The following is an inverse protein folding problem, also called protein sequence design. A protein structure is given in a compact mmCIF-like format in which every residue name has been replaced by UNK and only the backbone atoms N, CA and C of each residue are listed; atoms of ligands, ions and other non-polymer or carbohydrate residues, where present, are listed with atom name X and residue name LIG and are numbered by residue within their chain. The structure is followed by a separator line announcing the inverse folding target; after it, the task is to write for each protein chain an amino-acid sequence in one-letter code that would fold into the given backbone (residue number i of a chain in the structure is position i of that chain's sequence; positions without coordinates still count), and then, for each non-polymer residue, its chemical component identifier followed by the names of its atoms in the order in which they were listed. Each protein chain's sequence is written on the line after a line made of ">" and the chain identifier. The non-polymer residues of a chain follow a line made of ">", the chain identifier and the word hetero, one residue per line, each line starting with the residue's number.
data_IF_886157261386
#
_entry.id   IF_886157261386
#
_cell.length_a   1.000
_cell.length_b   1.000
_cell.length_c   1.000
_cell.angle_alpha   90.00
_cell.angle_beta   90.00
_cell.angle_gamma   90.00
#
_symmetry.space_group_name_H-M   'P 1'
#
loop_
_entity.id
_entity.type
_entity.pdbx_description
1 polymer ?
#
# COMPACT_ATOMS: atom_id res chain seq x y z
N UNK A 1 69.34 -59.07 10.61
CA UNK A 1 68.39 -59.04 11.93
C UNK A 1 67.82 -57.48 12.52
N UNK A 2 66.67 -57.16 11.93
CA UNK A 2 66.27 -55.40 11.59
C UNK A 2 65.15 -55.45 12.38
N UNK A 3 65.17 -54.96 13.81
CA UNK A 3 63.56 -54.98 14.26
C UNK A 3 63.23 -53.06 13.92
N UNK A 4 62.25 -53.30 13.04
CA UNK A 4 60.72 -52.18 12.99
C UNK A 4 60.14 -51.97 13.89
N UNK A 5 60.53 -51.01 14.70
CA UNK A 5 59.70 -50.05 15.82
C UNK A 5 58.72 -49.46 15.16
N UNK A 6 57.17 -49.61 15.34
CA UNK A 6 56.13 -49.05 14.94
C UNK A 6 55.63 -48.56 15.84
N UNK A 7 55.47 -47.23 15.73
CA UNK A 7 55.38 -46.20 16.15
C UNK A 7 53.61 -45.95 16.10
N UNK A 8 52.48 -46.14 17.16
CA UNK A 8 51.45 -45.65 17.18
C UNK A 8 51.46 -44.40 17.62
N UNK A 9 50.74 -43.52 16.98
CA UNK A 9 49.69 -42.35 17.31
C UNK A 9 48.80 -42.14 17.50
N UNK A 10 48.21 -41.82 18.71
CA UNK A 10 47.00 -42.09 19.24
C UNK A 10 46.25 -41.17 18.11
N UNK A 11 45.24 -40.89 17.72
CA UNK A 11 44.43 -40.11 17.05
C UNK A 11 43.71 -39.22 18.35
N UNK A 12 43.52 -37.69 18.67
CA UNK A 12 42.84 -37.24 19.24
C UNK A 12 41.50 -36.84 18.27
N UNK A 13 40.47 -37.82 18.26
CA UNK A 13 39.25 -37.01 17.90
C UNK A 13 38.56 -35.73 18.49
N UNK A 14 38.52 -34.29 18.11
CA UNK A 14 38.78 -33.53 18.65
C UNK A 14 36.64 -33.43 18.00
N UNK A 15 35.69 -33.69 18.97
CA UNK A 15 34.04 -33.72 19.15
C UNK A 15 34.10 -32.09 18.58
N UNK A 16 33.70 -31.09 17.84
CA UNK A 16 33.02 -29.69 17.60
C UNK A 16 31.58 -30.38 18.06
N UNK A 17 31.51 -29.52 18.89
CA UNK A 17 29.98 -29.26 19.47
C UNK A 17 29.42 -28.19 18.74
N UNK A 18 28.80 -28.15 17.24
CA UNK A 18 28.05 -27.82 16.90
C UNK A 18 26.77 -27.28 17.84
N UNK A 19 27.05 -25.95 18.48
CA UNK A 19 25.95 -24.99 19.09
C UNK A 19 24.58 -24.40 18.00
N UNK A 20 23.93 -25.33 18.09
CA UNK A 20 22.87 -24.85 16.92
C UNK A 20 22.35 -23.89 17.77
N UNK A 21 22.76 -23.09 18.01
CA UNK A 21 21.77 -21.84 18.68
C UNK A 21 20.42 -21.54 17.95
N UNK A 22 19.37 -22.12 18.24
CA UNK A 22 18.03 -21.88 18.07
C UNK A 22 18.43 -20.16 18.81
N UNK A 23 18.07 -19.60 18.15
CA UNK A 23 18.05 -18.01 18.63
C UNK A 23 16.11 -18.00 18.63
N UNK A 24 16.27 -18.35 20.18
CA UNK A 24 15.14 -17.91 20.92
C UNK A 24 14.52 -16.29 20.59
N UNK A 25 13.94 -15.98 19.47
CA UNK A 25 13.24 -14.67 18.91
C UNK A 25 12.17 -14.49 20.09
N UNK A 26 12.77 -13.73 21.04
CA UNK A 26 11.79 -13.45 22.31
C UNK A 26 10.41 -13.01 21.73
N UNK A 27 9.55 -13.72 21.58
CA UNK A 27 8.09 -12.77 20.57
C UNK A 27 7.81 -11.51 21.14
N UNK A 28 8.21 -10.83 20.78
CA UNK A 28 7.83 -9.64 20.91
C UNK A 28 6.00 -9.25 21.42
N UNK A 29 5.74 -8.49 22.22
CA UNK A 29 4.03 -8.60 23.15
C UNK A 29 3.47 -7.56 21.61
N UNK A 30 2.10 -8.30 21.23
CA UNK A 30 1.67 -8.15 20.02
C UNK A 30 1.69 -6.40 20.12
N UNK A 31 1.47 -5.36 19.03
CA UNK A 31 1.43 -4.19 18.86
C UNK A 31 -0.12 -3.60 18.90
N UNK A 32 -0.62 -3.23 19.71
CA UNK A 32 -1.41 -2.42 20.18
C UNK A 32 -2.33 -1.48 19.39
N UNK A 33 -3.22 -1.72 18.76
CA UNK A 33 -4.02 -1.20 17.62
C UNK A 33 -5.25 -0.84 17.31
N UNK A 34 -5.75 0.59 17.43
CA UNK A 34 -6.81 0.92 17.20
C UNK A 34 -7.36 1.11 15.84
N UNK A 35 -8.62 0.78 15.77
CA UNK A 35 -9.13 1.02 14.17
C UNK A 35 -9.79 2.39 15.11
N UNK A 36 -10.02 3.21 13.54
CA UNK A 36 -10.52 4.52 13.38
C UNK A 36 -11.87 4.77 12.02
N UNK A 37 -12.43 4.87 12.10
CA UNK A 37 -13.55 4.55 11.26
C UNK A 37 -14.25 3.36 10.71
N UNK A 38 -15.45 3.27 10.47
CA UNK A 38 -15.92 2.13 9.87
C UNK A 38 -16.90 2.03 8.50
N UNK A 39 -16.64 3.70 8.18
CA UNK A 39 -17.31 3.39 6.76
C UNK A 39 -16.60 3.30 5.46
N UNK A 40 -14.92 3.00 5.61
CA UNK A 40 -14.24 2.08 4.68
C UNK A 40 -14.90 1.03 4.23
N UNK A 41 -14.72 0.06 3.06
CA UNK A 41 -15.39 -1.07 2.77
C UNK A 41 -14.18 -2.03 3.42
N UNK A 42 -12.83 -1.76 3.26
CA UNK A 42 -11.79 -2.52 3.69
C UNK A 42 -11.68 -2.96 5.03
N UNK A 43 -12.21 -2.32 5.90
CA UNK A 43 -12.25 -2.61 7.13
C UNK A 43 -12.57 -3.53 7.30
N UNK A 44 -13.77 -4.29 6.46
CA UNK A 44 -14.55 -5.58 6.54
C UNK A 44 -13.23 -6.84 6.26
N UNK A 45 -12.77 -7.07 5.45
CA UNK A 45 -11.59 -7.39 4.94
C UNK A 45 -10.69 -7.64 6.01
N UNK A 46 -10.22 -6.56 6.72
CA UNK A 46 -9.51 -6.81 7.85
C UNK A 46 -9.96 -7.09 8.89
N UNK A 47 -11.64 -7.03 9.36
CA UNK A 47 -11.79 -7.99 10.55
C UNK A 47 -12.16 -9.15 10.44
N UNK A 48 -12.42 -9.39 9.24
CA UNK A 48 -12.46 -11.19 9.22
C UNK A 48 -10.54 -11.75 9.37
N UNK A 49 -9.97 -11.01 8.74
CA UNK A 49 -8.10 -11.59 8.66
C UNK A 49 -7.76 -11.50 9.98
N UNK A 50 -8.32 -10.68 10.67
CA UNK A 50 -7.37 -10.04 11.93
C UNK A 50 -7.63 -11.21 13.12
N UNK A 51 -8.71 -12.08 13.62
CA UNK A 51 -8.33 -13.29 14.20
C UNK A 51 -7.55 -14.23 14.15
N UNK A 52 -6.84 -14.27 12.85
CA UNK A 52 -5.27 -15.11 12.01
C UNK A 52 -4.17 -14.50 12.77
N UNK A 53 -4.26 -12.94 13.27
CA UNK A 53 -2.93 -12.24 12.96
C UNK A 53 -2.43 -12.50 14.68
N UNK A 54 -0.98 -12.58 15.03
CA UNK A 54 -0.72 -12.55 16.30
C UNK A 54 0.39 -11.58 15.74
N UNK A 55 -0.05 -10.57 15.74
CA UNK A 55 1.53 -9.69 15.79
C UNK A 55 0.82 -7.98 16.16
N UNK A 56 -0.45 -7.84 16.07
CA UNK A 56 -1.43 -6.87 16.57
C UNK A 56 -2.52 -6.96 17.84
N UNK A 57 -2.58 -6.66 18.74
CA UNK A 57 -3.88 -6.72 19.74
C UNK A 57 -4.89 -5.61 19.29
N UNK A 58 -6.35 -5.78 18.86
CA UNK A 58 -7.09 -4.66 18.81
C UNK A 58 -7.93 -4.34 20.45
N UNK A 59 -7.49 -3.14 20.53
CA UNK A 59 -7.53 -2.60 21.66
C UNK A 59 -8.81 -1.45 21.73
N UNK A 60 -9.18 -1.37 20.43
CA UNK A 60 -10.50 -0.50 20.54
C UNK A 60 -11.13 -0.31 19.04
N UNK A 61 -11.78 0.59 18.93
CA UNK A 61 -12.54 0.87 17.58
C UNK A 61 -13.30 1.96 17.51
N UNK A 62 -13.00 3.22 17.20
CA UNK A 62 -13.74 4.67 17.22
C UNK A 62 -14.21 4.35 15.93
N UNK A 63 -15.73 4.81 16.13
CA UNK A 63 -16.51 5.73 15.05
C UNK A 63 -17.69 6.33 15.44
N UNK A 64 -17.91 7.38 15.25
CA UNK A 64 -18.76 8.73 15.77
C UNK A 64 -20.32 8.20 15.43
N UNK A 65 -21.12 7.24 14.52
CA UNK A 65 -21.65 6.66 14.20
C UNK A 65 -22.78 5.43 15.04
N UNK A 66 -22.85 5.25 15.82
CA UNK A 66 -23.93 4.65 16.95
C UNK A 66 -24.63 3.88 16.05
N UNK A 67 -24.91 3.72 14.96
CA UNK A 67 -25.90 2.75 13.78
C UNK A 67 -24.44 1.72 13.28
N UNK A 68 -23.22 2.34 12.64
CA UNK A 68 -22.28 1.65 12.47
C UNK A 68 -21.59 0.87 13.59
N UNK A 69 -21.44 1.37 14.65
CA UNK A 69 -20.77 0.65 16.08
C UNK A 69 -21.68 -0.55 16.22
N UNK A 70 -23.06 -0.22 15.98
CA UNK A 70 -23.57 -1.27 16.60
C UNK A 70 -23.89 -2.56 15.39
N UNK A 71 -23.94 -1.66 13.92
CA UNK A 71 -23.73 -3.21 13.25
C UNK A 71 -22.08 -3.58 13.41
N UNK A 72 -21.09 -3.38 13.12
CA UNK A 72 -20.23 -4.33 13.23
C UNK A 72 -19.77 -5.32 14.17
N UNK A 73 -20.54 -4.42 15.72
CA UNK A 73 -20.49 -5.13 16.83
C UNK A 73 -21.45 -6.73 16.58
N UNK A 74 -22.46 -6.22 15.73
CA UNK A 74 -23.20 -7.53 15.77
C UNK A 74 -22.53 -8.63 14.68
N UNK A 75 -22.51 -7.80 13.46
CA UNK A 75 -22.21 -8.59 12.22
C UNK A 75 -20.58 -9.27 12.49
N UNK A 76 -19.79 -9.04 13.57
CA UNK A 76 -18.23 -9.46 13.78
C UNK A 76 -18.17 -10.19 14.90
N UNK A 77 -19.33 -9.94 15.83
CA UNK A 77 -19.38 -10.59 17.02
C UNK A 77 -18.78 -10.18 18.04
N UNK A 78 -18.06 -8.63 17.94
CA UNK A 78 -17.19 -7.86 18.76
C UNK A 78 -17.65 -7.52 19.88
N UNK A 79 -16.84 -7.58 20.69
CA UNK A 79 -16.67 -6.98 22.61
C UNK A 79 -17.64 -5.59 22.08
N UNK A 80 -18.41 -5.23 22.95
CA UNK A 80 -18.68 -3.65 23.40
C UNK A 80 -18.02 -3.23 23.84
N UNK A 81 -17.35 -3.63 24.66
CA UNK A 81 -15.86 -2.64 25.37
C UNK A 81 -14.89 -2.08 24.17
N UNK A 82 -15.30 -2.82 23.07
CA UNK A 82 -13.95 -2.19 21.92
C UNK A 82 -14.40 -0.67 21.90
N UNK A 83 -15.53 -0.93 21.59
CA UNK A 83 -16.28 1.07 20.69
C UNK A 83 -16.49 1.86 21.39
N UNK A 84 -15.95 2.88 20.60
CA UNK A 84 -15.85 4.14 21.16
C UNK A 84 -16.13 5.46 20.21
N UNK A 85 -17.04 6.48 20.95
CA UNK A 85 -17.51 7.39 19.68
C UNK A 85 -16.29 8.55 18.97
N UNK A 86 -15.30 8.40 19.87
CA UNK A 86 -14.16 9.56 19.83
C UNK A 86 -12.83 8.58 19.79
N UNK A 87 -11.57 8.98 19.64
CA UNK A 87 -10.43 8.99 19.73
C UNK A 87 -10.41 9.92 20.97
N UNK A 88 -10.28 10.69 21.69
CA UNK A 88 -10.52 10.84 23.25
C UNK A 88 -11.01 10.20 24.06
N UNK A 89 -12.04 9.35 23.90
CA UNK A 89 -12.84 8.75 24.43
C UNK A 89 -11.84 7.61 24.97
N UNK A 90 -11.67 6.64 23.64
CA UNK A 90 -10.59 5.55 23.33
C UNK A 90 -9.15 5.77 24.39
N UNK A 91 -9.07 6.76 24.22
CA UNK A 91 -7.06 7.11 24.79
C UNK A 91 -7.72 7.27 26.06
N UNK A 92 -8.69 7.92 26.86
CA UNK A 92 -8.79 8.04 28.40
C UNK A 92 -8.74 6.26 28.77
N UNK A 93 -8.88 5.37 28.39
CA UNK A 93 -9.52 4.33 28.76
C UNK A 93 -8.56 2.97 27.91
N UNK A 94 -7.73 3.06 27.17
CA UNK A 94 -6.82 2.18 26.36
C UNK A 94 -5.65 3.28 26.14
N UNK A 95 -4.83 2.52 25.85
CA UNK A 95 -3.15 2.82 25.43
C UNK A 95 -2.64 2.32 23.99
N UNK A 96 -3.74 2.14 22.17
CA UNK A 96 -2.81 1.73 21.19
C UNK A 96 -1.91 2.67 20.85
N UNK A 97 -0.92 1.65 20.36
CA UNK A 97 1.08 2.28 20.31
C UNK A 97 0.61 3.09 18.36
N UNK A 98 -0.79 2.32 17.87
CA UNK A 98 -0.79 2.73 16.03
C UNK A 98 -1.94 2.79 16.22
N UNK A 99 -2.68 3.62 14.80
CA UNK A 99 -3.96 3.74 14.38
C UNK A 99 -4.19 3.16 13.22
N UNK A 100 -4.81 2.33 13.13
CA UNK A 100 -5.76 2.00 11.34
C UNK A 100 -6.85 2.65 10.83
N UNK A 101 -6.43 3.19 10.27
CA UNK A 101 -7.52 4.35 9.33
C UNK A 101 -8.39 3.68 8.32
N UNK A 102 -9.88 3.80 8.62
CA UNK A 102 -10.62 2.88 7.56
C UNK A 102 -12.09 4.48 7.51
N UNK A 103 -11.80 5.31 7.42
CA UNK A 103 -12.69 6.56 7.01
C UNK A 103 -12.55 6.75 5.69
N UNK A 104 -13.44 7.86 5.57
CA UNK A 104 -13.38 8.44 3.93
C UNK A 104 -11.95 8.76 3.83
N UNK A 105 -11.51 9.38 2.43
CA UNK A 105 -10.31 9.73 2.13
C UNK A 105 -10.10 11.55 2.69
N UNK A 106 -11.06 12.07 2.71
CA UNK A 106 -11.30 13.38 3.07
C UNK A 106 -10.67 13.83 4.61
N UNK A 107 -10.94 12.73 5.11
CA UNK A 107 -11.20 12.75 6.73
C UNK A 107 -9.14 12.44 7.11
N UNK A 108 -8.74 11.92 6.42
CA UNK A 108 -6.98 11.58 6.72
C UNK A 108 -6.30 12.08 7.45
N UNK A 109 -6.41 13.74 6.96
CA UNK A 109 -6.11 14.42 7.67
C UNK A 109 -5.87 15.19 8.85
N UNK A 110 -6.87 15.13 8.78
CA UNK A 110 -7.69 15.78 10.58
C UNK A 110 -7.28 14.48 11.15
N UNK A 111 -7.31 13.40 11.31
CA UNK A 111 -7.33 12.09 11.56
C UNK A 111 -5.62 11.73 11.63
N UNK A 112 -5.03 12.12 11.25
CA UNK A 112 -3.54 11.66 11.02
C UNK A 112 -2.99 13.20 12.07
N UNK A 113 -2.89 14.48 11.90
CA UNK A 113 -2.99 15.19 12.51
C UNK A 113 -3.32 15.68 14.24
N UNK A 114 -4.63 14.73 14.51
CA UNK A 114 -5.05 14.02 15.74
C UNK A 114 -4.40 13.29 16.44
N UNK A 115 -3.76 12.28 15.63
CA UNK A 115 -2.98 11.03 15.79
C UNK A 115 -1.21 11.09 16.17
N UNK A 116 -0.85 12.57 15.58
CA UNK A 116 0.43 12.85 15.51
C UNK A 116 0.17 13.71 17.17
N UNK A 117 -1.24 14.36 17.92
CA UNK A 117 -0.62 15.35 18.80
C UNK A 117 -0.77 14.25 20.02
N UNK A 118 -1.19 13.10 19.90
CA UNK A 118 -0.72 11.79 20.97
C UNK A 118 0.35 11.22 20.48
N UNK A 119 1.23 10.93 19.75
CA UNK A 119 2.65 10.67 19.55
C UNK A 119 2.18 9.10 18.98
N UNK A 120 1.03 9.00 18.04
CA UNK A 120 0.40 7.73 17.50
C UNK A 120 1.40 7.84 16.00
N UNK A 121 1.57 6.54 15.68
CA UNK A 121 2.20 5.93 14.14
C UNK A 121 0.08 5.55 14.01
N UNK A 122 0.49 5.64 12.73
CA UNK A 122 -0.75 5.51 11.59
C UNK A 122 -0.73 4.67 10.09
N UNK A 123 -1.05 3.80 10.26
CA UNK A 123 -1.44 3.11 8.61
C UNK A 123 -2.82 3.61 8.52
N UNK A 124 -2.93 4.08 7.30
CA UNK A 124 -3.99 5.12 6.59
C UNK A 124 -4.55 4.21 5.40
N UNK A 125 -5.78 4.25 5.28
CA UNK A 125 -6.10 3.59 3.55
C UNK A 125 -6.00 4.20 2.31
N UNK A 126 -5.66 3.69 1.18
CA UNK A 126 -5.48 4.07 0.11
C UNK A 126 -6.58 5.32 -0.61
N UNK A 127 -5.78 6.60 -1.28
CA UNK A 127 -4.69 7.31 -1.39
C UNK A 127 -4.29 7.83 0.15
N UNK A 128 -3.45 8.60 0.10
CA UNK A 128 -2.94 9.53 1.77
C UNK A 128 -3.89 10.44 1.51
N UNK A 129 -4.79 11.26 0.72
CA UNK A 129 -5.87 11.99 0.94
C UNK A 129 -5.61 12.36 -0.57
N UNK A 130 -6.92 13.54 -0.32
CA UNK A 130 -7.36 14.06 -1.41
C UNK A 130 -6.64 15.41 -2.20
N UNK A 131 -5.69 16.19 -1.52
CA UNK A 131 -5.19 17.25 -2.00
C UNK A 131 -3.75 16.93 -1.56
N UNK A 132 -2.44 17.80 -2.45
CA UNK A 132 -1.24 18.04 -2.29
C UNK A 132 -0.87 18.40 -0.88
N UNK A 133 -2.29 19.96 -0.66
CA UNK A 133 -1.73 20.90 0.42
C UNK A 133 -2.09 20.27 1.94
N UNK A 134 -2.98 19.03 1.73
CA UNK A 134 -3.36 18.01 2.92
C UNK A 134 -1.93 17.14 2.88
N UNK A 135 -1.54 16.29 1.79
CA UNK A 135 -0.16 15.93 1.88
C UNK A 135 0.92 16.18 2.52
N UNK A 136 0.96 17.56 2.36
CA UNK A 136 2.20 18.39 2.62
C UNK A 136 1.87 18.87 4.39
N UNK A 137 0.69 18.69 4.59
CA UNK A 137 0.36 19.25 6.05
C UNK A 137 0.25 17.81 6.73
N UNK A 138 0.27 16.60 6.35
CA UNK A 138 0.47 15.37 6.81
C UNK A 138 2.04 15.40 7.25
N UNK A 139 2.49 15.66 6.42
CA UNK A 139 4.67 15.21 6.20
C UNK A 139 4.66 16.07 7.36
N UNK A 140 4.35 17.74 7.36
CA UNK A 140 4.64 18.72 8.25
C UNK A 140 4.53 17.82 9.74
N UNK A 141 3.35 17.56 10.16
CA UNK A 141 2.84 17.00 11.41
C UNK A 141 3.38 15.76 12.00
N UNK A 142 3.78 14.63 10.57
CA UNK A 142 4.50 13.70 10.97
C UNK A 142 5.70 13.55 11.50
N UNK A 143 6.35 15.14 11.07
CA UNK A 143 7.98 15.03 11.16
C UNK A 143 8.10 15.93 12.49
N UNK A 144 7.40 16.90 12.79
CA UNK A 144 7.27 17.32 14.01
C UNK A 144 6.78 16.60 15.42
N UNK A 145 5.76 15.55 15.21
CA UNK A 145 5.50 14.82 16.37
C UNK A 145 6.19 13.35 16.21
N UNK A 146 7.57 13.22 15.09
CA UNK A 146 7.91 11.83 15.59
C UNK A 146 7.16 10.62 14.92
N UNK A 147 5.96 10.69 14.05
CA UNK A 147 5.39 9.38 14.20
C UNK A 147 5.81 9.00 12.60
N UNK A 148 5.51 7.54 12.54
CA UNK A 148 5.09 6.92 11.17
C UNK A 148 4.37 7.21 10.82
N UNK A 149 3.80 7.57 9.32
CA UNK A 149 2.35 7.57 8.47
C UNK A 149 2.42 6.50 7.53
N UNK A 150 2.46 5.65 7.55
CA UNK A 150 2.27 4.34 6.54
C UNK A 150 0.71 4.30 5.30
N UNK A 151 0.77 4.12 3.99
CA UNK A 151 -0.28 4.19 3.43
C UNK A 151 -0.73 2.77 2.85
N UNK A 152 -1.57 1.78 2.87
CA UNK A 152 -2.18 0.66 3.02
C UNK A 152 -2.36 0.35 1.59
N UNK A 153 -1.70 0.01 0.60
CA UNK A 153 -2.33 -0.67 -1.01
C UNK A 153 -2.32 -2.06 -0.52
N UNK A 154 -3.27 -2.78 -1.31
CA UNK A 154 -3.51 -4.09 -1.42
C UNK A 154 -2.49 -4.33 -2.35
N UNK A 155 -1.91 -3.76 -3.50
CA UNK A 155 -0.88 -4.14 -4.17
C UNK A 155 0.55 -4.12 -3.95
N UNK A 156 0.84 -3.43 -2.61
CA UNK A 156 2.38 -3.07 -1.58
C UNK A 156 2.25 -4.81 -1.59
N UNK A 157 1.43 -5.59 -1.14
CA UNK A 157 1.80 -7.07 -0.82
C UNK A 157 1.33 -8.40 -1.90
N UNK A 158 1.47 -7.62 -2.89
CA UNK A 158 2.17 -8.53 -4.29
C UNK A 158 3.12 -9.15 -4.58
N UNK A 159 3.48 -10.29 -4.31
CA UNK A 159 5.00 -10.65 -4.70
C UNK A 159 5.33 -10.66 -5.98
N UNK A 160 4.46 -10.55 -7.27
CA UNK A 160 4.66 -10.21 -8.32
C UNK A 160 5.36 -8.38 -8.64
N UNK A 161 4.79 -7.38 -8.12
CA UNK A 161 5.32 -6.65 -7.96
C UNK A 161 6.54 -5.95 -7.05
N UNK A 162 6.91 -6.79 -6.13
CA UNK A 162 8.36 -6.89 -5.54
C UNK A 162 8.85 -7.63 -6.88
N UNK A 163 8.79 -8.93 -7.20
CA UNK A 163 10.26 -9.66 -8.35
C UNK A 163 10.60 -8.48 -9.59
N UNK A 164 9.27 -7.94 -10.19
CA UNK A 164 9.37 -7.00 -11.16
C UNK A 164 10.34 -5.58 -10.64
N UNK A 165 10.08 -4.99 -9.31
CA UNK A 165 11.35 -4.05 -8.95
C UNK A 165 12.69 -4.52 -8.14
N UNK A 166 12.72 -6.40 -8.06
CA UNK A 166 14.11 -6.44 -8.42
C UNK A 166 14.45 -6.58 -9.33
N UNK A 167 13.87 -7.15 -10.33
CA UNK A 167 13.95 -7.12 -11.76
C UNK A 167 14.97 -5.77 -11.82
N UNK A 168 14.12 -4.96 -11.58
CA UNK A 168 14.41 -3.39 -11.64
C UNK A 168 16.00 -3.36 -11.25
N UNK A 169 15.84 -3.15 -10.09
CA UNK A 169 17.49 -3.21 -9.47
C UNK A 169 18.18 -4.11 -9.38
N UNK A 170 18.33 -5.04 -10.43
CA UNK A 170 19.01 -5.89 -10.76
C UNK A 170 20.03 -5.42 -12.21
N UNK A 171 19.31 -4.53 -12.93
CA UNK A 171 19.52 -3.98 -14.52
C UNK A 171 18.77 -4.87 -15.45
N UNK A 172 18.26 -6.15 -14.99
CA UNK A 172 17.66 -7.37 -15.73
C UNK A 172 16.52 -6.51 -16.86
N UNK A 173 15.93 -6.03 -16.79
CA UNK A 173 15.31 -4.84 -17.70
C UNK A 173 15.75 -4.16 -18.50
N UNK A 174 16.77 -3.60 -18.34
CA UNK A 174 17.65 -2.33 -18.26
C UNK A 174 16.66 -0.87 -17.87
N UNK A 175 17.15 -0.27 -18.96
CA UNK A 175 15.95 1.13 -18.69
C UNK A 175 15.08 1.26 -18.63
N UNK A 176 14.09 1.54 -17.68
CA UNK A 176 12.57 1.34 -18.29
C UNK A 176 12.34 2.73 -19.14
N UNK A 177 11.56 2.25 -20.35
CA UNK A 177 11.08 2.97 -21.64
C UNK A 177 9.58 2.98 -21.67
N UNK A 178 8.83 2.24 -20.87
CA UNK A 178 7.20 2.06 -20.84
C UNK A 178 6.72 1.56 -20.18
N UNK A 179 6.02 2.28 -19.23
CA UNK A 179 4.78 1.22 -18.13
C UNK A 179 3.27 1.22 -18.38
N UNK A 180 2.57 0.42 -18.28
CA UNK A 180 1.20 0.47 -18.38
C UNK A 180 0.62 -0.55 -16.90
N UNK A 181 -0.04 0.67 -16.62
CA UNK A 181 -1.44 -0.37 -15.47
C UNK A 181 -2.38 -0.31 -15.35
N UNK A 182 -3.41 -1.14 -15.04
CA UNK A 182 -4.56 -1.15 -15.68
C UNK A 182 -5.15 -1.44 -14.00
N UNK A 183 -5.75 -0.58 -13.39
CA UNK A 183 -6.42 -1.04 -12.19
C UNK A 183 -7.55 -0.91 -12.15
N UNK A 184 -8.54 -1.45 -11.71
CA UNK A 184 -9.91 -1.38 -11.41
C UNK A 184 -10.94 -2.29 -11.44
N UNK A 185 -12.19 -2.30 -11.75
CA UNK A 185 -13.16 -3.71 -11.65
C UNK A 185 -14.55 -2.71 -12.66
N UNK A 186 -15.59 -3.68 -12.26
CA UNK A 186 -17.08 -3.09 -13.13
C UNK A 186 -17.57 -1.94 -11.79
N UNK A 187 -17.24 -1.48 -11.04
CA UNK A 187 -17.66 -0.37 -10.64
C UNK A 187 -17.84 -0.76 -9.17
N UNK A 188 -17.89 0.24 -8.09
CA UNK A 188 -18.44 -0.27 -6.61
C UNK A 188 -20.30 -0.54 -6.13
N UNK A 189 -20.76 0.41 -6.68
CA UNK A 189 -22.25 0.16 -6.86
C UNK A 189 -22.30 -1.13 -7.75
N UNK A 190 -21.50 -1.86 -8.62
CA UNK A 190 -21.93 -2.98 -9.39
C UNK A 190 -21.38 -4.43 -8.71
N UNK A 191 -20.19 -3.82 -7.82
CA UNK A 191 -19.58 -5.04 -7.11
C UNK A 191 -20.40 -5.01 -5.82
N UNK A 192 -21.26 -4.27 -5.38
CA UNK A 192 -21.94 -4.27 -4.12
C UNK A 192 -21.58 -3.99 -2.77
N UNK A 193 -20.40 -2.90 -2.93
CA UNK A 193 -19.82 -2.34 -1.88
C UNK A 193 -20.80 -1.76 -0.98
N UNK A 194 -20.44 -1.83 0.50
CA UNK A 194 -21.02 -1.19 1.59
C UNK A 194 -22.17 0.15 1.35
N UNK A 195 -23.31 0.63 1.32
CA UNK A 195 -23.42 2.05 1.48
C UNK A 195 -23.02 3.16 2.19
N UNK A 196 -22.49 2.92 3.17
CA UNK A 196 -21.71 4.21 3.71
C UNK A 196 -20.23 4.44 2.57
N UNK A 197 -20.03 2.89 2.07
CA UNK A 197 -18.67 3.52 1.45
C UNK A 197 -18.80 3.76 0.30
N UNK A 198 -20.32 3.29 -0.12
CA UNK A 198 -20.56 3.90 -1.76
C UNK A 198 -21.12 5.41 -1.94
N UNK A 199 -21.37 6.51 -0.44
CA UNK A 199 -21.64 7.47 -0.11
C UNK A 199 -21.10 8.24 -0.58
N UNK A 200 -19.58 7.82 0.26
CA UNK A 200 -18.26 8.95 0.12
C UNK A 200 -17.42 8.66 -1.09
N UNK A 201 -17.32 7.47 -1.47
CA UNK A 201 -16.17 6.93 -2.59
C UNK A 201 -17.07 7.87 -3.89
N UNK A 202 -18.50 8.38 -3.95
CA UNK A 202 -18.93 8.75 -5.04
C UNK A 202 -19.31 10.44 -4.60
N UNK A 203 -18.30 10.62 -3.47
CA UNK A 203 -18.25 12.46 -3.29
C UNK A 203 -17.06 12.88 -3.76
N UNK A 204 -16.93 13.83 -4.74
CA UNK A 204 -15.35 14.04 -5.03
C UNK A 204 -15.08 15.17 -3.78
N UNK A 205 -16.01 15.97 -2.95
CA UNK A 205 -15.36 16.60 -1.40
C UNK A 205 -14.95 15.17 -0.71
N UNK A 206 -14.63 14.20 -0.47
CA UNK A 206 -14.15 13.11 0.42
C UNK A 206 -13.61 12.06 -0.33
N UNK A 207 -13.54 11.69 -1.89
CA UNK A 207 -12.34 11.14 -2.38
C UNK A 207 -11.87 11.72 -3.48
N UNK A 208 -11.75 13.03 -3.61
CA UNK A 208 -11.00 13.40 -4.57
C UNK A 208 -11.66 13.45 -5.94
N UNK A 209 -12.24 12.57 -6.82
CA UNK A 209 -12.80 12.44 -7.75
C UNK A 209 -13.11 10.85 -7.64
N UNK A 210 -13.53 10.22 -8.55
CA UNK A 210 -14.04 9.09 -9.28
C UNK A 210 -13.08 7.99 -8.90
N UNK A 211 -12.83 7.12 -10.22
CA UNK A 211 -11.84 5.99 -10.70
C UNK A 211 -10.27 6.85 -10.54
N UNK A 212 -10.07 8.03 -11.03
CA UNK A 212 -9.48 8.46 -11.27
C UNK A 212 -8.29 8.58 -9.86
N UNK A 213 -8.69 8.87 -8.15
CA UNK A 213 -8.26 8.87 -7.02
C UNK A 213 -8.00 7.77 -6.88
N UNK A 214 -9.73 6.66 -7.19
CA UNK A 214 -10.06 5.40 -6.32
C UNK A 214 -8.73 4.21 -6.67
N UNK A 215 -8.81 4.20 -7.92
CA UNK A 215 -7.65 3.33 -8.78
C UNK A 215 -6.38 4.24 -9.34
N UNK A 216 -6.31 5.55 -9.38
CA UNK A 216 -4.81 5.84 -10.47
C UNK A 216 -4.50 6.09 -9.27
N UNK A 217 -4.48 5.88 -7.89
CA UNK A 217 -3.07 6.01 -6.86
C UNK A 217 -2.18 4.53 -6.72
N UNK A 218 -2.84 3.71 -7.24
CA UNK A 218 -2.15 2.51 -7.43
C UNK A 218 -1.20 2.30 -8.45
N UNK A 219 -1.74 3.27 -9.66
CA UNK A 219 -0.38 2.76 -10.88
C UNK A 219 0.34 4.33 -10.79
N UNK A 220 -0.22 5.70 -10.06
CA UNK A 220 0.94 6.65 -9.56
C UNK A 220 2.15 5.95 -7.92
N UNK A 221 1.58 5.23 -7.44
CA UNK A 221 2.94 4.81 -5.89
C UNK A 221 3.44 3.64 -7.17
N UNK A 222 3.05 2.44 -7.75
CA UNK A 222 4.05 2.07 -8.17
C UNK A 222 5.11 2.46 -9.16
N UNK A 223 4.39 3.55 -10.07
CA UNK A 223 5.61 4.42 -10.77
C UNK A 223 6.41 5.10 -10.23
N UNK A 224 5.97 5.68 -8.83
CA UNK A 224 6.91 6.23 -7.96
C UNK A 224 8.15 5.39 -7.40
N UNK A 225 7.61 3.95 -6.89
CA UNK A 225 8.56 3.10 -6.49
C UNK A 225 9.23 2.75 -7.56
N UNK A 226 8.89 2.66 -8.89
CA UNK A 226 9.76 1.97 -9.99
C UNK A 226 10.64 3.10 -10.50
N UNK A 227 10.58 4.59 -10.22
CA UNK A 227 11.27 5.19 -10.35
C UNK A 227 11.99 6.00 -9.01
N UNK A 228 12.39 4.66 -8.07
CA UNK A 228 13.06 5.71 -6.81
C UNK A 228 12.78 7.00 -6.00
N UNK A 229 11.44 7.32 -5.76
CA UNK A 229 10.51 8.29 -5.21
C UNK A 229 10.35 9.14 -6.37
N UNK A 230 11.35 9.51 -7.75
CA UNK A 230 11.16 10.39 -8.53
C UNK A 230 9.87 10.75 -9.17
N UNK A 231 9.67 11.70 -9.22
CA UNK A 231 8.23 12.39 -9.26
C UNK A 231 8.40 12.80 -10.98
N UNK A 232 7.21 12.46 -11.95
CA UNK A 232 6.84 12.71 -13.07
C UNK A 232 7.13 14.25 -13.73
N UNK A 233 7.84 14.37 -14.53
CA UNK A 233 7.94 15.47 -15.19
C UNK A 233 7.00 16.29 -15.77
N UNK A 234 6.15 15.55 -16.46
CA UNK A 234 4.43 16.06 -16.57
C UNK A 234 3.59 15.02 -16.19
N UNK A 235 2.39 15.11 -15.96
CA UNK A 235 0.90 14.45 -16.10
C UNK A 235 0.37 15.37 -17.16
N UNK A 236 -0.31 14.17 -17.90
CA UNK A 236 -1.78 14.46 -18.32
C UNK A 236 -3.13 13.84 -18.16
N UNK A 237 -4.15 14.06 -18.52
CA UNK A 237 -4.96 13.19 -17.90
C UNK A 237 -6.59 13.87 -18.70
N UNK A 238 -7.62 12.74 -19.25
CA UNK A 238 -8.38 12.32 -19.88
C UNK A 238 -9.51 11.91 -18.78
N UNK A 239 -10.58 12.09 -18.58
CA UNK A 239 -11.41 11.51 -17.56
C UNK A 239 -13.11 11.51 -18.60
N UNK A 240 -13.40 10.20 -18.00
CA UNK A 240 -15.09 10.02 -18.68
C UNK A 240 -15.99 9.72 -17.42
N UNK A 241 -17.06 10.16 -17.55
CA UNK A 241 -18.24 8.88 -16.63
C UNK A 241 -19.38 8.72 -18.06
N UNK A 242 -19.24 7.20 -18.04
CA UNK A 242 -19.92 6.75 -18.90
C UNK A 242 -21.53 5.65 -18.23
N UNK A 243 -21.54 5.98 -17.10
CA UNK A 243 -22.67 5.61 -15.98
C UNK A 243 -22.89 6.77 -15.67
N UNK A 244 -23.59 8.00 -15.94
CA UNK A 244 -23.95 9.24 -15.40
C UNK A 244 -24.94 9.02 -14.60
N UNK A 245 -25.67 7.87 -14.40
CA UNK A 245 -27.21 7.60 -13.64
C UNK A 245 -26.60 6.99 -12.67
N UNK A 246 -25.44 6.47 -12.46
CA UNK A 246 -24.66 6.08 -11.44
C UNK A 246 -24.07 6.35 -10.48
N UNK A 247 -22.97 7.45 -11.43
CA UNK A 247 -21.97 7.94 -10.82
C UNK A 247 -21.66 9.86 -11.50
N UNK A 248 -23.23 10.29 -11.16
CA UNK A 248 -23.26 11.60 -11.30
C UNK A 248 -22.59 12.67 -11.34
N UNK A 249 -21.58 12.50 -10.19
CA UNK A 249 -20.46 13.60 -9.49
C UNK A 249 -19.81 13.27 -9.77
N UNK A 250 -18.68 12.18 -10.11
CA UNK A 250 -17.61 12.03 -10.10
C UNK A 250 -17.22 11.32 -11.86
N UNK A 251 -15.95 11.45 -11.86
CA UNK A 251 -15.10 10.37 -13.28
C UNK A 251 -15.60 8.48 -12.56
N UNK A 252 -15.93 7.71 -14.12
CA UNK A 252 -16.04 6.10 -13.63
C UNK A 252 -14.98 5.67 -14.81
N UNK A 253 -14.22 6.21 -15.37
CA UNK A 253 -13.00 5.91 -16.59
C UNK A 253 -11.96 7.03 -16.20
N UNK A 254 -10.66 7.39 -16.28
CA UNK A 254 -9.65 7.48 -16.68
C UNK A 254 -8.25 6.92 -17.46
N UNK A 255 -7.41 7.94 -18.03
CA UNK A 255 -6.28 7.56 -18.60
C UNK A 255 -5.22 8.68 -18.36
N UNK A 256 -4.47 8.34 -17.53
CA UNK A 256 -3.77 8.98 -16.78
C UNK A 256 -1.89 9.06 -17.45
N UNK A 257 -1.60 10.27 -18.02
CA UNK A 257 -0.02 9.70 -19.08
C UNK A 257 0.92 10.48 -18.17
N UNK A 258 1.77 9.97 -17.64
CA UNK A 258 3.17 10.14 -16.56
C UNK A 258 4.38 10.20 -17.27
N UNK A 259 4.96 11.58 -17.50
CA UNK A 259 6.15 11.65 -18.40
C UNK A 259 7.19 11.77 -17.54
N UNK A 260 8.32 11.19 -17.62
CA UNK A 260 9.96 11.09 -16.77
C UNK A 260 10.97 11.54 -17.94
N UNK A 261 11.99 11.86 -17.73
CA UNK A 261 13.35 11.88 -18.64
C UNK A 261 13.81 10.74 -20.03
N UNK A 262 13.72 9.97 -19.15
CA UNK A 262 13.77 8.37 -20.05
C UNK A 262 12.55 7.44 -19.92
N UNK A 263 11.84 7.44 -19.94
CA UNK A 263 10.20 6.77 -19.50
C UNK A 263 8.90 7.41 -19.30
N UNK A 264 7.98 6.71 -19.99
CA UNK A 264 6.32 7.22 -19.86
C UNK A 264 5.60 6.18 -19.55
N UNK A 265 4.81 6.14 -18.64
CA UNK A 265 3.51 5.50 -17.94
C UNK A 265 2.39 5.80 -18.66
N UNK A 266 1.54 5.28 -18.59
CA UNK A 266 -0.15 5.06 -19.03
C UNK A 266 -0.67 4.19 -17.82
N UNK A 267 -1.14 4.97 -17.04
CA UNK A 267 -2.44 4.96 -16.11
C UNK A 267 -3.58 4.67 -16.66
N UNK A 268 -4.24 3.37 -16.50
CA UNK A 268 -5.87 3.31 -16.51
C UNK A 268 -6.99 2.95 -15.51
N UNK A 269 -7.22 3.55 -14.90
CA UNK A 269 -7.56 3.47 -13.89
C UNK A 269 -9.11 3.21 -14.12
N UNK A 270 -10.14 2.63 -14.07
CA UNK A 270 -11.43 2.59 -14.29
C UNK A 270 -12.39 1.71 -13.21
N UNK A 271 -13.63 2.50 -13.16
CA UNK A 271 -14.67 1.50 -12.98
C UNK A 271 -15.77 0.76 -13.77
N UNK A 272 -15.15 0.59 -15.36
CA UNK A 272 -15.65 0.27 -16.36
C UNK A 272 -15.38 -0.86 -17.04
N UNK A 273 -13.79 -1.84 -16.25
CA UNK A 273 -13.47 -3.14 -16.68
C UNK A 273 -14.32 -3.92 -16.49
N UNK A 274 -14.45 -5.66 -17.36
CA UNK A 274 -15.65 -6.26 -17.19
C UNK A 274 -15.28 -6.97 -16.42
N UNK A 275 -13.87 -7.06 -16.29
CA UNK A 275 -13.60 -8.11 -14.74
C UNK A 275 -12.53 -6.89 -14.04
N UNK A 276 -12.47 -7.64 -12.85
CA UNK A 276 -11.37 -7.06 -11.99
C UNK A 276 -9.77 -7.16 -12.58
N UNK A 277 -9.51 -5.70 -12.74
CA UNK A 277 -7.72 -6.34 -12.96
C UNK A 277 -6.82 -5.79 -11.84
N UNK A 278 -5.77 -5.92 -11.90
CA UNK A 278 -4.64 -5.33 -11.00
C UNK A 278 -3.31 -5.48 -12.09
N UNK A 279 -3.50 -5.32 -13.01
CA UNK A 279 -1.44 -5.92 -13.71
C UNK A 279 -0.88 -4.53 -14.23
N UNK A 280 0.23 -5.17 -14.37
CA UNK A 280 1.47 -4.32 -14.62
C UNK A 280 1.96 -4.56 -15.92
N UNK A 281 2.35 -3.53 -16.88
CA UNK A 281 3.46 -4.04 -17.97
C UNK A 281 4.53 -3.48 -17.81
N UNK A 282 5.23 -3.31 -17.81
CA UNK A 282 7.27 -3.06 -17.87
C UNK A 282 8.06 -3.35 -19.00
N UNK A 283 8.22 -2.21 -19.37
CA UNK A 283 9.04 -2.68 -20.91
C UNK A 283 10.32 -1.59 -20.70
N UNK A 284 11.79 -2.24 -20.75
CA UNK A 284 12.96 -1.60 -20.57
C UNK A 284 13.40 -2.20 -21.73
N UNK A 285 14.76 -1.54 -21.92
CA UNK A 285 16.10 -1.53 -23.01
C UNK A 285 16.42 -3.08 -23.24
N UNK A 286 16.45 -3.86 -22.24
CA UNK A 286 16.94 -5.50 -22.14
C UNK A 286 15.94 -6.48 -21.99
N UNK A 287 14.46 -6.00 -21.56
CA UNK A 287 13.45 -7.21 -21.36
C UNK A 287 11.98 -6.48 -21.18
N UNK A 288 11.16 -7.06 -21.05
CA UNK A 288 9.54 -6.75 -20.87
C UNK A 288 9.35 -8.02 -19.74
N UNK A 289 8.46 -7.62 -18.65
CA UNK A 289 7.84 -8.09 -18.14
C UNK A 289 6.35 -7.54 -17.52
N UNK A 290 5.38 -8.59 -16.95
CA UNK A 290 4.04 -8.31 -16.82
C UNK A 290 3.89 -8.69 -15.73
N UNK A 291 3.81 -8.10 -14.77
CA UNK A 291 2.64 -8.68 -13.65
C UNK A 291 1.64 -8.91 -13.48
N UNK A 292 1.17 -9.98 -13.71
CA UNK A 292 -0.65 -10.44 -14.07
C UNK A 292 -1.22 -10.64 -13.03
N UNK A 293 -1.07 -10.41 -11.60
CA UNK A 293 -1.98 -10.72 -10.85
C UNK A 293 -1.16 -10.67 -9.48
N UNK A 294 -0.97 -11.18 -8.37
CA UNK A 294 -0.67 -10.91 -7.00
C UNK A 294 0.84 -11.67 -6.87
N UNK A 295 0.93 -12.89 -7.75
CA UNK A 295 1.89 -14.05 -7.65
C UNK A 295 2.85 -14.14 -8.95
N UNK A 296 1.85 -14.09 -10.54
CA UNK A 296 2.19 -14.30 -11.46
C UNK A 296 2.78 -13.31 -12.53
N UNK A 297 3.94 -13.72 -13.00
CA UNK A 297 4.63 -12.74 -14.14
C UNK A 297 4.50 -13.67 -15.57
N UNK A 298 4.75 -12.50 -16.40
CA UNK A 298 5.23 -13.78 -17.73
C UNK A 298 6.27 -12.19 -18.30
N UNK A 299 7.42 -12.87 -18.56
CA UNK A 299 8.80 -12.68 -18.63
C UNK A 299 9.46 -12.65 -19.97
N UNK A 300 10.18 -11.42 -20.87
CA UNK A 300 10.92 -12.07 -21.62
C UNK A 300 12.12 -11.25 -22.09
N UNK A 301 13.43 -11.90 -22.53
CA UNK A 301 14.59 -10.68 -22.62
C UNK A 301 14.94 -11.88 -23.67
N UNK A 302 14.62 -12.02 -25.02
CA UNK A 302 14.99 -11.80 -26.04
C UNK A 302 14.19 -11.91 -27.38
N UNK A 303 14.51 -11.46 -28.38
CA UNK A 303 13.49 -11.65 -29.49
C UNK A 303 13.49 -12.72 -30.08
N UNK A 304 14.06 -13.72 -29.80
CA UNK A 304 14.23 -15.32 -30.41
C UNK A 304 13.76 -16.26 -29.27
N UNK A 305 13.80 -15.47 -27.91
CA UNK A 305 13.05 -16.49 -26.89
C UNK A 305 11.02 -16.65 -26.37
N UNK A 306 10.62 -17.52 -26.51
CA UNK A 306 8.88 -16.79 -26.23
C UNK A 306 8.79 -16.21 -24.80
N UNK A 307 7.70 -15.73 -24.15
CA UNK A 307 7.51 -15.31 -23.22
C UNK A 307 7.71 -16.54 -22.14
N UNK A 308 7.82 -16.36 -20.99
CA UNK A 308 7.67 -17.43 -19.94
C UNK A 308 6.68 -17.04 -18.88
N UNK A 309 6.02 -17.83 -18.20
CA UNK A 309 5.48 -17.48 -16.93
C UNK A 309 5.81 -18.16 -16.08
N UNK A 310 6.11 -17.26 -15.05
CA UNK A 310 6.64 -17.42 -13.33
C UNK A 310 5.75 -16.98 -12.58
N UNK A 311 6.15 -17.71 -11.58
CA UNK A 311 5.56 -17.68 -10.21
C UNK A 311 6.51 -16.88 -9.58
N UNK A 312 6.32 -15.61 -8.72
CA UNK A 312 7.12 -14.70 -8.13
C UNK A 312 7.33 -15.74 -6.86
N UNK A 313 8.45 -15.46 -5.81
CA UNK A 313 8.63 -15.96 -4.66
C UNK A 313 7.53 -15.53 -3.48
N UNK A 314 7.42 -16.01 -2.75
CA UNK A 314 6.50 -15.28 -1.33
C UNK A 314 7.38 -14.34 -0.76
N UNK A 315 6.37 -13.12 -0.30
CA UNK A 315 7.34 -12.32 0.09
C UNK A 315 7.22 -12.61 1.41
N UNK A 316 8.72 -11.81 1.87
CA UNK A 316 9.48 -12.40 3.13
C UNK A 316 8.74 -11.99 4.50
N UNK A 317 8.77 -12.50 5.11
CA UNK A 317 8.10 -11.64 6.54
C UNK A 317 9.38 -10.60 7.21
N UNK A 318 8.87 -9.04 7.40
CA UNK A 318 7.83 -8.89 7.62
C UNK A 318 6.98 -8.14 6.34
N UNK A 319 7.66 -8.19 5.49
CA UNK A 319 6.94 -7.42 4.53
C UNK A 319 5.56 -8.14 3.58
N UNK A 320 5.43 -9.62 4.10
CA UNK A 320 4.16 -10.47 3.81
C UNK A 320 2.84 -9.85 3.69
N UNK A 321 2.83 -9.28 5.01
CA UNK A 321 1.30 -8.28 5.48
C UNK A 321 1.63 -6.88 6.12
N UNK A 322 0.34 -6.23 5.59
CA UNK A 322 -0.03 -4.91 6.20
C UNK A 322 0.02 -5.21 8.02
N UNK A 323 0.15 -5.95 8.65
CA UNK A 323 0.38 -6.28 9.91
C UNK A 323 1.68 -6.67 10.19
N UNK A 324 1.93 -6.98 9.60
CA UNK A 324 3.29 -7.24 10.13
C UNK A 324 4.59 -6.26 9.86
N UNK A 325 4.35 -5.90 8.77
CA UNK A 325 4.71 -4.60 8.36
C UNK A 325 4.40 -3.73 8.97
N UNK A 326 2.92 -3.28 9.38
CA UNK A 326 3.31 -1.89 10.68
C UNK A 326 4.06 -2.76 12.12
N UNK A 327 3.75 -3.71 12.56
CA UNK A 327 4.28 -4.15 13.93
C UNK A 327 5.71 -3.56 13.70
N UNK A 328 6.19 -4.38 12.39
CA UNK A 328 7.99 -4.31 12.64
C UNK A 328 8.39 -2.81 12.30
N UNK A 329 7.88 -1.97 11.74
CA UNK A 329 7.86 -0.22 11.70
C UNK A 329 7.77 0.53 13.06
N UNK A 330 6.53 0.29 14.01
CA UNK A 330 6.10 0.46 15.56
C UNK A 330 7.46 -0.03 16.12
N UNK A 331 8.36 -1.08 16.48
CA UNK A 331 8.98 -1.86 16.88
C UNK A 331 10.47 -1.20 16.13
N UNK A 332 10.40 0.08 15.24
CA UNK A 332 11.50 0.36 14.82
C UNK A 332 12.89 -0.96 14.20
N UNK A 333 12.25 -1.54 13.62
CA UNK A 333 13.02 -3.12 13.16
C UNK A 333 12.95 -3.24 11.76
N UNK A 334 12.13 -1.80 10.86
CA UNK A 334 12.13 -1.69 9.74
C UNK A 334 11.59 -0.40 9.44
N UNK A 335 12.31 0.47 8.72
CA UNK A 335 11.83 1.89 8.05
C UNK A 335 11.20 1.69 6.53
N UNK A 336 10.64 2.26 6.37
CA UNK A 336 9.92 2.41 5.32
C UNK A 336 10.59 3.00 4.34
N UNK A 337 11.32 4.04 4.17
CA UNK A 337 12.57 4.51 3.74
C UNK A 337 11.29 5.18 2.36
N UNK A 338 11.74 4.61 0.81
CA UNK A 338 10.95 5.18 0.00
C UNK A 338 10.39 3.62 -1.09
N UNK A 339 9.54 2.74 0.13
CA UNK A 339 8.99 1.67 -0.05
C UNK A 339 7.32 2.35 -0.98
N UNK A 340 6.72 1.70 -1.10
CA UNK A 340 4.89 1.88 -1.16
C UNK A 340 4.37 2.08 -0.54
N UNK A 341 4.37 2.12 0.42
CA UNK A 341 3.82 2.18 2.11
C UNK A 341 4.24 3.88 2.34
N UNK A 342 5.52 4.36 2.22
CA UNK A 342 6.00 5.53 2.70
C UNK A 342 5.19 6.55 3.22
N UNK A 343 5.52 7.53 3.69
CA UNK A 343 4.57 8.41 3.27
C UNK A 343 5.47 10.00 2.69
N UNK A 344 6.90 10.19 1.93
CA UNK A 344 7.18 10.31 1.27
C UNK A 344 7.14 9.91 -0.59
N UNK A 345 7.01 8.76 -0.24
CA UNK A 345 6.38 8.27 -1.70
C UNK A 345 4.98 8.57 -1.67
N UNK A 346 4.28 8.57 -0.91
CA UNK A 346 2.85 8.92 -1.33
C UNK A 346 2.25 10.37 -1.11
N UNK A 347 3.53 11.13 -0.56
CA UNK A 347 3.37 12.59 -1.27
C UNK A 347 3.40 12.93 -2.81
N UNK A 348 4.54 12.19 -3.26
CA UNK A 348 4.61 12.32 -4.16
C UNK A 348 2.77 11.83 -5.66
N UNK A 349 2.67 10.38 -4.74
CA UNK A 349 1.39 9.96 -5.34
C UNK A 349 0.16 11.29 -5.27
N UNK A 350 0.06 11.84 -4.50
CA UNK A 350 -1.39 12.84 -4.30
C UNK A 350 -0.33 14.05 -5.42
N UNK A 351 0.61 14.46 -5.57
CA UNK A 351 1.27 14.87 -6.17
C UNK A 351 0.89 15.00 -7.92
N UNK A 352 0.95 13.48 -8.20
CA UNK A 352 0.57 12.96 -9.76
C UNK A 352 -1.18 13.04 -9.43
N UNK A 353 -1.74 12.70 -8.47
CA UNK A 353 -3.02 12.85 -8.73
C UNK A 353 -4.15 14.38 -9.13
N UNK A 354 -3.34 15.00 -8.06
CA UNK A 354 -3.89 16.37 -8.53
C UNK A 354 -3.42 17.00 -9.77
N UNK A 355 -2.51 16.51 -10.11
CA UNK A 355 -1.70 17.03 -11.60
C UNK A 355 -3.03 16.13 -12.06
N UNK A 356 -3.12 15.08 -12.16
CA UNK A 356 -4.31 14.77 -13.44
C UNK A 356 -5.48 15.09 -13.40
N UNK A 357 -5.84 15.47 -12.24
CA UNK A 357 -7.69 16.18 -12.02
C UNK A 357 -7.27 17.31 -12.27
N UNK A 358 -6.54 18.02 -12.46
CA UNK A 358 -6.27 19.25 -12.74
C UNK A 358 -5.99 19.32 -14.63
N UNK A 359 -5.19 18.54 -14.44
CA UNK A 359 -5.19 18.44 -16.34
C UNK A 359 -6.33 17.70 -17.17
N UNK A 360 -7.22 16.94 -16.69
CA UNK A 360 -8.56 16.12 -17.02
C UNK A 360 -9.29 17.57 -17.12
N UNK A 361 -9.37 18.15 -15.53
CA UNK A 361 -10.53 19.82 -15.79
C UNK A 361 -9.87 20.61 -16.83
N UNK A 362 -8.80 21.01 -17.27
CA UNK A 362 -8.15 22.20 -18.19
C UNK A 362 -7.50 21.57 -19.19
N UNK A 363 -8.08 20.65 -19.64
CA UNK A 363 -7.46 19.37 -20.99
C UNK A 363 -5.90 19.76 -21.27
N UNK A 364 -5.22 20.10 -20.32
CA UNK A 364 -3.78 20.64 -20.51
C UNK A 364 -3.07 19.82 -19.91
N UNK A 365 -1.76 19.96 -20.32
CA UNK A 365 -0.61 18.71 -19.74
C UNK A 365 0.14 19.79 -18.66
N UNK A 366 -0.49 18.94 -17.16
CA UNK A 366 0.50 19.87 -15.92
C UNK A 366 1.73 19.30 -15.82
N UNK A 367 2.79 20.27 -15.73
CA UNK A 367 4.57 20.00 -15.12
C UNK A 367 4.58 20.28 -13.59
N UNK A 368 4.95 19.19 -13.41
CA UNK A 368 5.09 19.12 -11.55
C UNK A 368 6.60 20.07 -10.95
N UNK A 369 5.98 20.49 -9.99
CA UNK A 369 7.22 21.22 -9.27
C UNK A 369 7.89 20.31 -8.41
N UNK A 370 9.23 20.06 -8.25
CA UNK A 370 9.86 20.16 -6.87
C UNK A 370 8.58 20.10 -6.28
N UNK A 371 8.77 18.86 -5.12
CA UNK A 371 8.26 19.09 -3.51
C UNK A 371 9.03 20.09 -2.75
N UNK A 372 8.51 20.78 -1.11
CA UNK A 372 9.42 21.42 -0.57
C UNK A 372 10.31 20.60 0.42
#
# INVERSE_FOLDING_TARGET
>A
MFFRIVRTLPLILAAIAASSGSGLYAQTAPVRVAIIGLEHGHVTGFLHAFPLQHDAELVGIVDPSAALRAKYEAEYHLDPALFYPTLDALLAERHPEALLVYTSIGEHRRIIEEAAAHNLDVMVEKPLTISLDDALAIRRAAREHHIQVMVNYETTWYASNRAVYDMLQQGRLGEVRKVVIHDGHQGPKEIGVQPEFLQWLTDPAQNGAGALYDFGCYGADLMTWFMHGAAPITVTAVTQTDKPQIYPRVDDDATIILRYSGAQAVLMPSWNWTFGRKDTEVYGTKGEVVAVNSTQLRERFSESSPEESVTAPPLPAPEDTSLHYLAAVVRHQLDPGHDLTSLDTNVVVVQILDAARESARTGRTVTLRPLP
#
